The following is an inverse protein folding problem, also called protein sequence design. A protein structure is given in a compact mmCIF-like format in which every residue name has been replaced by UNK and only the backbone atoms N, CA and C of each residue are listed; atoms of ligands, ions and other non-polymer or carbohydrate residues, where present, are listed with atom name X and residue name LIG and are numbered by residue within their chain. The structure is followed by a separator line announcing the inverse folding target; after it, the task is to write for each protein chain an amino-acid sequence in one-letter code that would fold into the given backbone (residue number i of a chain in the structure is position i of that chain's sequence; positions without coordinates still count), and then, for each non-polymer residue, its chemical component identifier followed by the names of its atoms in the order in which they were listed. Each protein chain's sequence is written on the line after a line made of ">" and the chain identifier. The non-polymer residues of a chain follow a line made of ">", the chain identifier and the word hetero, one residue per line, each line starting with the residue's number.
data_IF_272798647681
#
_entry.id   IF_272798647681
#
_cell.length_a   1.000
_cell.length_b   1.000
_cell.length_c   1.000
_cell.angle_alpha   90.00
_cell.angle_beta   90.00
_cell.angle_gamma   90.00
#
_symmetry.space_group_name_H-M   'P 1'
#
loop_
_entity.id
_entity.type
_entity.pdbx_description
1 polymer ?
#
# COMPACT_ATOMS: atom_id res chain seq x y z
N UNK A 1 22.73 -14.82 9.10
CA UNK A 1 23.44 -14.36 8.18
C UNK A 1 22.60 -13.15 7.19
N UNK A 2 22.79 -12.16 7.17
CA UNK A 2 22.20 -11.08 6.42
C UNK A 2 22.18 -11.52 4.55
N UNK A 3 21.75 -12.18 4.04
CA UNK A 3 21.65 -12.58 2.47
C UNK A 3 22.57 -11.10 2.13
N UNK A 4 21.89 -9.88 2.21
CA UNK A 4 22.90 -8.61 1.91
C UNK A 4 22.95 -7.34 2.83
N UNK A 5 24.19 -8.16 3.41
CA UNK A 5 24.78 -7.14 4.29
C UNK A 5 24.78 -5.30 3.77
N UNK A 6 23.82 -4.82 4.12
CA UNK A 6 23.51 -3.12 4.32
C UNK A 6 25.31 -2.41 4.11
N UNK A 7 26.06 -2.59 4.54
CA UNK A 7 27.47 -2.32 4.14
C UNK A 7 27.93 -2.29 2.82
N UNK A 8 27.67 -3.31 2.45
CA UNK A 8 27.95 -3.88 1.00
C UNK A 8 27.50 -3.08 -0.19
N UNK A 9 25.81 -3.38 0.19
CA UNK A 9 24.80 -3.01 -1.14
C UNK A 9 24.36 -1.56 -0.32
N UNK A 10 24.79 -0.75 0.46
CA UNK A 10 24.18 0.85 0.83
C UNK A 10 24.36 1.38 -0.42
N UNK A 11 25.02 1.18 -1.92
CA UNK A 11 24.92 2.30 -2.69
C UNK A 11 23.76 1.76 -3.83
N UNK A 12 22.98 0.14 -3.43
CA UNK A 12 21.95 -0.19 -4.06
C UNK A 12 20.67 0.31 -3.72
N UNK A 13 20.91 0.24 -2.29
CA UNK A 13 19.43 0.82 -1.43
C UNK A 13 19.47 2.51 -1.57
N UNK A 14 20.55 2.97 -1.43
CA UNK A 14 20.71 4.72 -1.99
C UNK A 14 20.20 5.32 -3.19
N UNK A 15 20.75 4.54 -4.56
CA UNK A 15 20.31 4.54 -5.74
C UNK A 15 18.58 4.28 -5.62
N UNK A 16 18.07 2.89 -5.58
CA UNK A 16 16.60 2.54 -5.35
C UNK A 16 16.01 3.46 -4.86
N UNK A 17 16.02 4.01 -3.84
CA UNK A 17 15.51 5.06 -2.95
C UNK A 17 15.43 6.28 -3.40
N UNK A 18 16.29 7.22 -4.23
CA UNK A 18 16.51 8.64 -4.98
C UNK A 18 15.82 8.00 -6.19
N UNK A 19 15.50 7.15 -6.74
CA UNK A 19 14.93 6.51 -7.97
C UNK A 19 13.64 6.48 -7.57
N UNK A 20 13.28 5.96 -6.54
CA UNK A 20 11.55 5.90 -6.25
C UNK A 20 11.30 7.80 -6.10
N UNK A 21 12.32 8.20 -5.17
CA UNK A 21 12.24 9.25 -4.70
C UNK A 21 12.16 10.31 -5.92
N UNK A 22 12.90 10.17 -6.97
CA UNK A 22 12.56 10.97 -8.46
C UNK A 22 11.38 11.20 -8.89
N UNK A 23 10.80 9.53 -8.91
CA UNK A 23 9.70 9.02 -9.38
C UNK A 23 8.34 9.83 -9.07
N UNK A 24 8.84 9.81 -7.42
CA UNK A 24 7.51 10.43 -6.78
C UNK A 24 7.54 11.95 -6.90
N UNK A 25 8.39 12.58 -7.06
CA UNK A 25 8.69 14.16 -7.94
C UNK A 25 7.97 13.96 -8.93
N UNK A 26 8.12 13.31 -9.94
CA UNK A 26 7.75 13.75 -11.02
C UNK A 26 6.37 13.18 -11.18
N UNK A 27 5.57 12.50 -10.17
CA UNK A 27 4.66 12.12 -10.15
C UNK A 27 3.68 13.20 -9.55
N UNK A 28 4.29 13.93 -8.89
CA UNK A 28 3.24 14.72 -7.95
C UNK A 28 3.69 16.61 -8.55
N UNK A 29 4.72 16.48 -9.34
CA UNK A 29 5.44 17.64 -9.30
C UNK A 29 4.95 18.17 -11.04
N UNK A 30 4.77 17.42 -11.72
CA UNK A 30 4.41 17.51 -13.40
C UNK A 30 2.65 17.21 -13.26
N UNK A 31 1.80 16.78 -12.91
CA UNK A 31 0.34 16.50 -13.18
C UNK A 31 0.07 17.93 -12.49
N UNK A 32 -0.35 18.66 -14.06
CA UNK A 32 -1.14 19.71 -13.86
C UNK A 32 -2.14 18.80 -14.95
N UNK A 33 -3.47 18.82 -14.89
CA UNK A 33 -4.68 18.48 -15.72
C UNK A 33 -5.66 18.11 -14.95
N UNK A 34 -6.90 18.63 -14.79
CA UNK A 34 -8.60 18.68 -15.41
C UNK A 34 -9.14 17.30 -14.98
N UNK A 35 -9.47 17.39 -13.39
CA UNK A 35 -10.39 16.53 -12.89
C UNK A 35 -11.50 16.25 -13.90
N UNK A 36 -10.90 14.99 -14.25
CA UNK A 36 -12.75 14.18 -14.87
C UNK A 36 -13.09 13.44 -13.75
N UNK A 37 -14.14 14.19 -12.97
CA UNK A 37 -14.78 13.24 -11.69
C UNK A 37 -15.17 12.01 -13.23
N UNK A 38 -14.67 10.75 -12.80
CA UNK A 38 -14.88 9.42 -13.33
C UNK A 38 -15.77 9.09 -12.31
N UNK A 39 -17.35 8.80 -12.21
CA UNK A 39 -18.27 8.15 -11.63
C UNK A 39 -17.88 7.12 -10.92
N UNK A 40 -18.80 7.34 -9.86
CA UNK A 40 -18.56 5.97 -8.69
C UNK A 40 -18.77 4.50 -9.48
N UNK A 41 -19.60 4.69 -10.27
CA UNK A 41 -19.98 3.40 -11.00
C UNK A 41 -18.87 3.02 -11.66
N UNK A 42 -18.11 4.16 -12.50
CA UNK A 42 -17.06 3.88 -13.58
C UNK A 42 -15.67 3.27 -12.74
N UNK A 43 -15.03 4.22 -11.46
CA UNK A 43 -14.38 3.63 -10.58
C UNK A 43 -14.45 2.36 -10.46
N UNK A 44 -15.91 1.57 -9.94
CA UNK A 44 -15.96 0.62 -9.60
C UNK A 44 -16.08 -0.75 -10.23
N UNK A 45 -16.51 -0.58 -11.30
CA UNK A 45 -16.40 -1.06 -12.19
C UNK A 45 -14.78 -1.26 -12.79
N UNK A 46 -13.84 -0.21 -13.11
CA UNK A 46 -12.39 -0.22 -13.14
C UNK A 46 -11.55 -1.19 -12.37
N UNK A 47 -11.74 -1.02 -10.89
CA UNK A 47 -11.61 -1.60 -9.90
C UNK A 47 -11.93 -2.98 -10.28
N UNK A 48 -13.05 -3.81 -10.06
CA UNK A 48 -13.31 -5.29 -10.02
C UNK A 48 -12.55 -5.69 -11.41
N UNK A 49 -12.46 -5.37 -13.15
CA UNK A 49 -11.75 -5.30 -13.81
C UNK A 49 -10.32 -5.76 -13.57
N UNK A 50 -9.50 -5.05 -12.81
CA UNK A 50 -8.35 -5.02 -12.28
C UNK A 50 -8.04 -6.03 -11.50
N UNK A 51 -8.89 -6.20 -10.47
CA UNK A 51 -8.66 -7.39 -9.74
C UNK A 51 -9.26 -8.62 -10.54
N UNK A 52 -10.19 -9.07 -10.83
CA UNK A 52 -10.46 -9.96 -11.83
C UNK A 52 -9.16 -10.14 -12.66
N UNK A 53 -8.89 -9.30 -13.27
CA UNK A 53 -7.40 -9.63 -13.95
C UNK A 53 -6.52 -10.32 -13.15
N UNK A 54 -6.30 -9.99 -12.39
CA UNK A 54 -5.01 -9.94 -11.22
C UNK A 54 -5.46 -11.99 -10.52
N UNK A 55 -6.91 -11.73 -10.56
CA UNK A 55 -7.06 -13.48 -10.35
C UNK A 55 -6.69 -14.33 -11.75
N UNK A 56 -7.17 -13.73 -13.17
CA UNK A 56 -6.78 -14.64 -14.35
C UNK A 56 -5.50 -14.78 -14.16
N UNK A 57 -4.81 -13.69 -14.05
CA UNK A 57 -3.39 -13.83 -13.92
C UNK A 57 -2.88 -14.91 -12.86
N UNK A 58 -3.31 -14.67 -11.46
CA UNK A 58 -2.75 -15.72 -10.73
C UNK A 58 -2.64 -16.92 -10.85
N UNK A 59 -4.09 -17.18 -11.90
CA UNK A 59 -4.95 -18.60 -12.04
C UNK A 59 -4.09 -19.17 -13.07
N UNK A 60 -3.09 -18.30 -14.28
CA UNK A 60 -2.61 -18.59 -15.41
C UNK A 60 -1.06 -18.88 -14.81
N UNK A 61 -1.10 -18.08 -13.71
CA UNK A 61 0.28 -18.17 -13.35
C UNK A 61 0.70 -19.54 -12.45
N UNK A 62 -0.55 -19.98 -11.43
CA UNK A 62 -0.71 -21.66 -11.30
C UNK A 62 -0.16 -22.73 -11.95
N UNK A 63 -0.90 -22.51 -13.28
CA UNK A 63 -0.67 -23.29 -14.73
C UNK A 63 0.35 -23.00 -14.87
N UNK A 64 1.39 -22.17 -15.44
CA UNK A 64 2.75 -21.95 -15.70
C UNK A 64 3.71 -22.76 -14.46
N UNK A 65 3.32 -22.11 -13.35
CA UNK A 65 4.26 -22.77 -12.61
C UNK A 65 4.27 -24.00 -12.20
N UNK A 66 2.87 -24.97 -12.80
CA UNK A 66 2.51 -26.77 -12.20
C UNK A 66 3.42 -26.91 -13.41
N UNK A 67 3.24 -26.35 -14.59
CA UNK A 67 3.79 -26.82 -16.15
C UNK A 67 5.52 -26.74 -15.73
N UNK A 68 5.76 -25.59 -15.65
CA UNK A 68 7.30 -25.48 -15.27
C UNK A 68 8.08 -26.50 -14.17
N UNK A 69 7.33 -26.27 -13.34
CA UNK A 69 8.11 -27.18 -12.14
C UNK A 69 8.09 -28.97 -12.12
N UNK A 70 6.81 -29.50 -13.02
CA UNK A 70 7.20 -31.06 -13.27
C UNK A 70 7.77 -31.21 -14.71
N UNK A 71 7.89 -30.21 -15.34
CA UNK A 71 9.17 -30.70 -16.70
C UNK A 71 10.10 -30.32 -16.62
N UNK A 72 10.84 -29.71 -15.55
CA UNK A 72 12.32 -29.55 -15.50
C UNK A 72 13.00 -30.60 -14.63
N UNK A 73 14.25 -31.22 -14.90
CA UNK A 73 14.92 -32.26 -13.91
C UNK A 73 15.40 -31.65 -13.22
N UNK A 74 15.65 -30.20 -12.66
CA UNK A 74 16.20 -29.51 -11.73
C UNK A 74 15.85 -29.07 -10.93
N UNK A 75 14.23 -29.02 -10.80
CA UNK A 75 13.22 -29.35 -9.47
C UNK A 75 12.79 -30.83 -8.65
N UNK A 76 12.84 -31.23 -9.38
CA UNK A 76 12.23 -33.38 -9.64
C UNK A 76 13.23 -33.79 -8.90
N UNK A 77 14.93 -32.77 -9.00
CA UNK A 77 15.95 -33.76 -8.09
C UNK A 77 16.38 -33.09 -6.61
N UNK A 78 15.43 -32.25 -6.38
CA UNK A 78 14.92 -31.88 -5.17
C UNK A 78 13.90 -32.52 -3.90
N UNK A 79 15.14 -32.79 -2.94
CA UNK A 79 14.70 -34.31 -2.17
C UNK A 79 13.34 -33.21 -1.34
N UNK A 80 12.39 -34.15 -1.17
CA UNK A 80 10.82 -33.72 -0.45
C UNK A 80 10.06 -32.54 -1.48
N UNK A 81 10.88 -32.27 -2.97
CA UNK A 81 10.15 -30.97 -3.50
C UNK A 81 8.58 -31.93 -4.07
N UNK A 82 7.27 -31.45 -3.70
CA UNK A 82 5.99 -31.70 -4.41
C UNK A 82 5.68 -30.27 -6.02
N UNK A 83 5.74 -30.91 -6.76
CA UNK A 83 5.60 -29.44 -7.47
C UNK A 83 4.08 -28.81 -7.68
N UNK A 84 3.16 -29.52 -7.28
CA UNK A 84 1.76 -29.11 -7.11
C UNK A 84 1.77 -28.08 -5.81
N UNK A 85 2.20 -28.68 -4.81
CA UNK A 85 2.18 -28.09 -3.63
C UNK A 85 3.18 -26.43 -4.10
N UNK A 86 4.40 -26.59 -4.24
CA UNK A 86 5.32 -25.36 -4.50
C UNK A 86 4.50 -24.69 -5.74
N UNK A 87 3.88 -24.96 -6.57
CA UNK A 87 3.00 -23.95 -7.27
C UNK A 87 1.64 -23.42 -6.82
N UNK A 88 1.13 -24.55 -5.52
CA UNK A 88 -0.06 -23.57 -4.92
C UNK A 88 0.32 -22.22 -4.10
N UNK A 89 1.46 -22.71 -3.47
CA UNK A 89 2.38 -21.81 -2.40
C UNK A 89 3.03 -20.56 -3.06
N UNK A 90 3.43 -20.41 -4.35
CA UNK A 90 3.86 -19.48 -5.64
C UNK A 90 2.68 -18.53 -5.54
N UNK A 91 1.29 -19.47 -6.10
CA UNK A 91 0.10 -18.60 -6.42
C UNK A 91 -0.23 -17.96 -5.55
N UNK A 92 -0.41 -18.28 -4.19
CA UNK A 92 -0.68 -17.74 -2.63
C UNK A 92 0.35 -16.77 -2.22
N UNK A 93 1.86 -16.84 -2.65
CA UNK A 93 2.75 -15.72 -2.36
C UNK A 93 2.14 -14.11 -2.91
N UNK A 94 1.92 -14.62 -4.49
CA UNK A 94 1.91 -13.49 -5.36
C UNK A 94 0.48 -13.06 -5.18
N UNK A 95 -0.75 -13.97 -5.04
CA UNK A 95 -1.96 -13.23 -4.26
C UNK A 95 -2.22 -12.99 -2.85
N UNK A 96 -1.37 -12.92 -1.94
CA UNK A 96 -1.12 -12.43 -0.88
C UNK A 96 -0.05 -10.84 -1.14
N UNK A 97 0.55 -11.07 -1.71
CA UNK A 97 1.21 -9.64 -1.99
C UNK A 97 0.59 -8.90 -2.74
N UNK A 98 -0.29 -9.12 -3.80
CA UNK A 98 -1.21 -8.45 -4.58
C UNK A 98 -2.26 -7.27 -3.88
N UNK A 99 -2.66 -8.82 -2.58
CA UNK A 99 -4.08 -8.09 -1.53
C UNK A 99 -2.98 -7.44 -0.73
N UNK A 100 -1.76 -7.37 -0.33
CA UNK A 100 -1.20 -6.33 0.75
C UNK A 100 -1.21 -5.10 0.11
N UNK A 101 0.23 -5.44 -1.39
CA UNK A 101 -0.13 -3.75 -2.40
C UNK A 101 -1.64 -3.14 -2.38
N UNK A 102 -2.74 -3.59 -2.70
CA UNK A 102 -3.97 -3.03 -2.60
C UNK A 102 -4.49 -2.74 -0.99
N UNK A 103 -4.14 -2.92 0.15
CA UNK A 103 -4.18 -2.74 1.11
C UNK A 103 -3.85 -1.47 1.26
N UNK A 104 -2.23 -1.69 1.36
CA UNK A 104 -1.29 -0.51 1.59
C UNK A 104 -2.21 1.16 0.71
N UNK A 105 -2.00 0.68 -0.36
CA UNK A 105 -2.95 1.72 -1.55
C UNK A 105 -3.97 2.15 -0.42
N UNK A 106 -5.11 1.50 -0.71
CA UNK A 106 -6.66 1.95 0.16
C UNK A 106 -5.92 2.97 1.54
N UNK A 107 -4.67 2.21 2.50
CA UNK A 107 -5.04 2.79 3.60
C UNK A 107 -4.45 4.32 4.23
N UNK A 108 -3.93 4.55 2.88
CA UNK A 108 -3.26 5.97 2.38
C UNK A 108 -4.28 6.85 1.89
N UNK A 109 -5.31 6.50 1.08
CA UNK A 109 -6.42 7.09 0.36
C UNK A 109 -7.50 7.71 1.52
N UNK A 110 -7.70 6.38 2.64
CA UNK A 110 -8.69 6.05 3.70
C UNK A 110 -8.29 7.75 4.25
N UNK A 111 -7.20 7.36 4.86
CA UNK A 111 -6.56 8.70 5.79
C UNK A 111 -6.91 9.78 5.43
N UNK A 112 -6.26 10.20 4.04
CA UNK A 112 -6.87 11.37 3.35
C UNK A 112 -8.27 11.90 2.86
N UNK A 113 -9.11 10.69 3.30
CA UNK A 113 -10.26 11.02 3.24
C UNK A 113 -11.10 11.36 4.30
N UNK A 114 -11.04 10.62 5.31
CA UNK A 114 -11.00 11.15 6.65
C UNK A 114 -10.45 12.31 6.81
N UNK A 115 -9.16 12.91 6.82
CA UNK A 115 -9.12 14.30 6.92
C UNK A 115 -9.40 15.04 6.15
N UNK A 116 -10.18 15.08 4.88
CA UNK A 116 -10.72 16.00 3.93
C UNK A 116 -12.13 16.05 4.48
N UNK A 117 -12.67 14.78 5.02
CA UNK A 117 -14.06 15.28 5.74
C UNK A 117 -14.33 15.70 7.20
N UNK A 118 -12.93 16.06 8.11
CA UNK A 118 -13.27 16.44 9.36
C UNK A 118 -12.94 18.18 9.04
N UNK A 119 -12.38 18.31 8.13
CA UNK A 119 -11.88 19.18 7.97
C UNK A 119 -12.95 20.38 7.21
N UNK A 120 -13.52 19.32 6.09
CA UNK A 120 -14.58 20.09 5.29
C UNK A 120 -14.09 20.58 4.09
N UNK A 121 -12.62 20.33 3.15
CA UNK A 121 -12.06 20.39 2.57
C UNK A 121 -12.46 20.69 1.52
N UNK A 122 -12.80 22.25 0.67
CA UNK A 122 -13.65 22.50 -0.98
C UNK A 122 -12.53 21.41 -1.88
N UNK A 123 -13.19 20.72 -2.89
CA UNK A 123 -12.38 20.03 -3.93
C UNK A 123 -11.42 20.56 -4.29
N UNK A 124 -11.81 22.16 -4.96
CA UNK A 124 -10.85 22.66 -4.94
C UNK A 124 -9.00 22.67 -4.96
N UNK A 125 -9.27 22.91 -3.64
CA UNK A 125 -8.07 22.94 -2.94
C UNK A 125 -7.80 21.30 -2.33
N UNK A 126 -8.71 20.51 -2.86
CA UNK A 126 -7.97 19.03 -2.16
C UNK A 126 -6.80 18.46 -2.64
N UNK A 127 -6.24 18.88 -4.33
CA UNK A 127 -5.29 18.75 -4.78
C UNK A 127 -3.76 18.94 -3.48
N UNK A 128 -3.59 20.56 -3.45
CA UNK A 128 -3.18 20.93 -3.11
C UNK A 128 -2.30 20.40 -1.29
N UNK A 129 -3.79 20.08 -0.59
CA UNK A 129 -3.35 19.63 0.65
C UNK A 129 -3.17 18.20 0.37
N UNK A 130 -3.46 17.61 -0.46
CA UNK A 130 -2.99 16.28 -0.72
C UNK A 130 -1.47 16.15 -1.45
N UNK A 131 -0.93 16.80 -2.10
CA UNK A 131 0.44 17.30 -1.92
C UNK A 131 1.17 17.38 -1.10
N UNK A 132 1.21 18.07 -0.15
CA UNK A 132 1.31 18.60 1.00
C UNK A 132 1.18 17.31 1.95
N UNK A 133 0.15 16.85 2.02
CA UNK A 133 -0.01 15.66 2.98
C UNK A 133 0.69 14.33 2.45
N UNK A 134 0.86 13.57 1.33
CA UNK A 134 1.55 12.96 1.13
C UNK A 134 3.11 13.04 1.05
N UNK A 135 3.88 14.28 1.09
CA UNK A 135 5.40 14.24 1.38
C UNK A 135 5.32 14.76 2.79
N UNK A 136 4.49 15.01 3.57
CA UNK A 136 4.63 14.75 5.23
C UNK A 136 4.27 13.24 5.49
N UNK A 137 3.14 12.83 5.26
CA UNK A 137 3.01 11.23 5.29
C UNK A 137 4.03 10.41 5.22
N UNK A 138 5.12 10.33 3.94
CA UNK A 138 6.20 9.93 3.72
C UNK A 138 7.09 10.20 4.72
N UNK A 139 7.43 11.47 4.91
CA UNK A 139 8.69 12.03 5.95
C UNK A 139 8.21 11.06 7.21
N UNK A 140 7.00 11.13 7.58
CA UNK A 140 6.53 10.70 9.17
C UNK A 140 7.01 9.21 8.86
N UNK A 141 6.57 8.33 8.10
CA UNK A 141 6.62 7.15 7.29
C UNK A 141 8.27 6.81 7.56
N UNK A 142 8.60 7.26 6.84
CA UNK A 142 10.33 7.03 7.01
C UNK A 142 10.95 7.24 8.08
N UNK A 143 10.36 8.74 9.05
CA UNK A 143 11.06 8.65 10.56
C UNK A 143 10.65 7.27 11.34
N UNK A 144 8.91 7.27 11.11
CA UNK A 144 8.54 5.99 12.15
C UNK A 144 8.66 4.30 11.66
N UNK A 145 9.69 4.24 10.65
CA UNK A 145 10.14 3.07 10.18
C UNK A 145 11.77 3.39 10.76
N UNK A 146 11.99 3.81 10.48
CA UNK A 146 13.72 4.02 10.94
C UNK A 146 13.73 4.25 12.64
N UNK A 147 12.99 5.12 13.09
CA UNK A 147 12.88 4.70 14.59
C UNK A 147 12.38 3.53 14.93
N UNK A 148 11.53 3.09 14.62
CA UNK A 148 10.76 1.69 14.41
C UNK A 148 11.45 0.82 14.34
N UNK A 149 12.57 0.33 13.86
CA UNK A 149 13.39 -0.58 13.25
C UNK A 149 14.17 -0.91 14.28
N UNK A 150 15.26 0.46 15.60
CA UNK A 150 15.69 0.52 16.58
C UNK A 150 14.58 -0.13 17.70
N UNK A 151 13.35 0.51 17.43
CA UNK A 151 12.49 0.26 18.86
C UNK A 151 12.10 -1.13 18.98
N UNK A 152 12.01 -2.04 17.88
CA UNK A 152 11.31 -3.05 17.87
C UNK A 152 12.37 -4.17 18.59
N UNK A 153 13.30 -4.02 19.31
CA UNK A 153 14.13 -4.50 20.04
C UNK A 153 13.05 -4.83 21.20
N UNK A 154 12.47 -3.68 21.51
CA UNK A 154 11.47 -3.53 23.28
C UNK A 154 9.75 -3.75 22.82
N UNK A 155 9.27 -5.19 23.27
CA UNK A 155 8.29 -5.79 23.05
C UNK A 155 7.14 -4.93 23.43
N UNK A 156 7.85 -4.08 24.94
CA UNK A 156 6.50 -2.95 25.57
C UNK A 156 5.94 -2.13 24.39
N UNK A 157 7.27 -1.45 23.64
CA UNK A 157 7.20 -0.47 22.57
C UNK A 157 6.21 -0.48 21.46
N UNK A 158 5.96 -2.05 20.80
CA UNK A 158 5.05 -2.93 20.02
C UNK A 158 4.25 -2.84 20.80
N UNK A 159 4.40 -3.40 21.85
CA UNK A 159 2.16 -3.53 22.19
C UNK A 159 2.04 -1.91 22.70
N UNK A 160 2.64 -0.99 22.98
CA UNK A 160 2.02 0.25 23.45
C UNK A 160 1.65 0.77 21.95
N UNK A 161 2.41 0.78 21.03
CA UNK A 161 2.42 1.13 19.39
C UNK A 161 0.60 0.51 18.74
N UNK A 162 0.81 -0.99 18.42
CA UNK A 162 -0.04 -1.42 18.41
C UNK A 162 -1.87 -1.03 19.07
N UNK A 163 -1.82 -0.91 20.98
CA UNK A 163 -2.83 -0.61 21.33
C UNK A 163 -3.40 1.09 21.39
N UNK A 164 -2.12 1.75 20.37
CA UNK A 164 -2.41 3.34 20.27
C UNK A 164 -3.40 3.05 19.00
N UNK A 165 -2.71 2.36 17.87
CA UNK A 165 -3.43 2.04 16.88
C UNK A 165 -5.00 1.26 17.01
N UNK A 166 -5.54 0.54 17.72
CA UNK A 166 -6.81 -0.49 17.89
C UNK A 166 -7.41 0.80 18.09
N UNK A 167 -6.88 1.59 19.47
CA UNK A 167 -7.69 2.74 19.86
C UNK A 167 -8.36 4.11 18.87
N UNK A 168 -7.28 4.13 18.17
CA UNK A 168 -7.47 5.33 17.29
C UNK A 168 -8.52 4.65 15.84
N UNK A 169 -8.44 3.35 15.62
CA UNK A 169 -9.24 2.54 14.57
C UNK A 169 -10.69 2.59 15.03
N UNK A 170 -10.96 2.36 16.52
CA UNK A 170 -11.76 2.76 17.03
C UNK A 170 -12.78 3.70 16.74
N UNK A 171 -12.17 4.69 17.24
CA UNK A 171 -12.33 6.74 17.48
C UNK A 171 -13.31 6.56 15.94
N UNK A 172 -12.65 5.83 14.64
CA UNK A 172 -12.73 6.47 13.61
C UNK A 172 -13.94 5.66 13.21
N UNK A 173 -14.50 4.64 13.87
CA UNK A 173 -15.72 4.26 12.99
C UNK A 173 -17.10 4.99 14.40
N UNK A 174 -16.80 5.53 14.94
CA UNK A 174 -17.74 6.92 15.16
C UNK A 174 -17.97 7.90 14.58
N UNK A 175 -19.05 8.40 13.76
CA UNK A 175 -19.54 9.14 13.21
C UNK A 175 -19.26 10.68 13.24
N UNK A 176 -18.49 11.43 12.48
CA UNK A 176 -18.30 12.78 13.15
C UNK A 176 -19.74 13.64 13.25
N UNK A 177 -19.86 14.02 14.21
CA UNK A 177 -21.44 14.90 14.60
C UNK A 177 -20.98 16.19 12.97
N UNK A 178 -21.82 16.34 12.08
CA UNK A 178 -21.81 17.09 11.20
C UNK A 178 -22.93 18.35 11.53
N UNK A 179 -21.75 19.40 11.91
CA UNK A 179 -22.04 20.63 12.44
C UNK A 179 -22.67 21.38 11.17
N UNK A 180 -24.04 21.27 10.73
CA UNK A 180 -24.75 21.86 9.84
C UNK A 180 -24.44 23.86 10.25
N UNK A 181 -23.91 23.71 9.61
CA UNK A 181 -23.76 25.87 9.85
C UNK A 181 -24.98 26.21 9.43
N UNK A 182 -26.42 25.99 10.28
CA UNK A 182 -27.09 27.23 9.78
C UNK A 182 -26.64 28.84 9.85
N UNK A 183 -26.61 29.26 8.57
CA UNK A 183 -26.55 30.50 8.17
C UNK A 183 -28.04 30.94 8.17
N UNK A 184 -28.48 31.48 9.28
CA UNK A 184 -29.71 32.27 9.31
C UNK A 184 -29.18 33.57 8.71
N UNK A 185 -29.48 33.36 7.59
CA UNK A 185 -29.65 35.18 7.04
C UNK A 185 -30.98 35.54 7.82
N UNK A 186 -31.12 36.79 8.04
CA UNK A 186 -31.81 37.48 8.64
C UNK A 186 -31.75 38.60 8.12
#
# INVERSE_FOLDING_TARGET
>A
MLLFPFADYWWFYAGFTLFVLAVLALDLGVFHRKAHEVSFKEASLWTAVWIGLAFVFNYLFYLYAQYRFSTHERYLAIPGFDPEVQAKTTALEFLTGFIVEKSLAIDNIFVFAVVFAYFGVPKIYQHRVLFWGILGALVFRAIFIAMGSVLMRYEWVVMFFGGLLILTGIKMFSPVPSRRTSIRIF
#
